data_IF_101246242491
#
_entry.id   IF_101246242491
#
_cell.length_a   1.000
_cell.length_b   1.000
_cell.length_c   1.000
_cell.angle_alpha   90.00
_cell.angle_beta   90.00
_cell.angle_gamma   90.00
#
_symmetry.space_group_name_H-M   'P 1'
#
loop_
_entity.id
_entity.type
_entity.pdbx_description
1 polymer ?
#
# COMPACT_ATOMS: atom_id res chain seq x y z
N UNK A 1 -10.57 -8.28 16.12
CA UNK A 1 -10.81 -7.12 15.63
C UNK A 1 -10.04 -7.08 14.26
N UNK A 2 -11.20 -6.98 12.92
CA UNK A 2 -10.52 -7.46 11.74
C UNK A 2 -9.17 -6.11 11.32
N UNK A 3 -8.39 -6.38 10.80
CA UNK A 3 -6.86 -5.25 10.55
C UNK A 3 -7.87 -4.56 9.08
N UNK A 4 -8.76 -3.87 9.73
CA UNK A 4 -9.25 -2.78 9.04
C UNK A 4 -8.26 -1.61 8.25
N UNK A 5 -8.04 -0.67 7.34
CA UNK A 5 -8.06 0.47 7.00
C UNK A 5 -8.89 1.13 6.14
N UNK A 6 -9.20 2.61 6.94
CA UNK A 6 -10.05 3.19 5.82
C UNK A 6 -9.47 4.00 4.70
N UNK A 7 -9.46 3.90 3.94
CA UNK A 7 -9.16 5.08 2.67
C UNK A 7 -10.10 6.12 2.01
N UNK A 8 -9.66 7.74 2.18
CA UNK A 8 -10.60 8.59 1.92
C UNK A 8 -10.55 8.55 0.31
N UNK A 9 -11.72 8.86 0.52
CA UNK A 9 -12.70 8.71 -0.96
C UNK A 9 -13.45 7.46 -1.21
N UNK A 10 -13.34 6.38 0.09
CA UNK A 10 -13.91 5.18 0.03
C UNK A 10 -14.47 5.13 1.11
N UNK A 11 -15.38 3.93 0.76
CA UNK A 11 -16.32 3.91 1.42
C UNK A 11 -16.47 2.62 2.51
N UNK A 12 -16.22 2.50 3.62
CA UNK A 12 -15.51 1.05 4.96
C UNK A 12 -14.56 0.89 4.83
N UNK A 13 -13.90 -0.14 4.85
CA UNK A 13 -12.71 -0.69 5.04
C UNK A 13 -12.56 -1.54 4.58
N UNK A 14 -10.81 -1.68 4.31
CA UNK A 14 -10.12 -2.49 3.73
C UNK A 14 -9.32 -3.92 4.13
N UNK A 15 -8.74 -4.60 3.78
CA UNK A 15 -7.84 -5.41 4.51
C UNK A 15 -6.43 -4.96 4.54
N UNK A 16 -6.21 -4.94 5.32
CA UNK A 16 -4.69 -4.22 5.20
C UNK A 16 -3.54 -5.29 5.55
N UNK A 17 -2.62 -4.67 5.15
CA UNK A 17 -0.97 -5.75 5.16
C UNK A 17 -0.16 -5.54 5.82
N UNK A 18 0.35 -6.06 6.46
CA UNK A 18 1.48 -5.47 7.78
C UNK A 18 2.64 -4.92 6.68
N UNK A 19 3.20 -4.05 7.14
CA UNK A 19 4.12 -3.33 6.22
C UNK A 19 5.46 -4.64 5.99
N UNK A 20 5.93 -5.48 6.82
CA UNK A 20 6.87 -6.99 6.86
C UNK A 20 5.97 -7.47 6.11
N UNK A 21 5.06 -7.90 5.73
CA UNK A 21 4.68 -8.76 4.35
C UNK A 21 4.16 -8.19 3.28
N UNK A 22 4.96 -7.12 3.35
CA UNK A 22 4.74 -6.03 1.71
C UNK A 22 5.75 -7.09 0.91
N UNK A 23 5.62 -7.25 -0.40
CA UNK A 23 6.93 -8.03 -1.15
C UNK A 23 7.03 -6.70 -2.70
N UNK A 24 8.15 -7.03 -3.03
CA UNK A 24 8.96 -5.65 -4.16
C UNK A 24 7.81 -6.61 -5.30
N UNK A 25 7.12 -5.66 -5.87
CA UNK A 25 6.12 -5.71 -6.77
C UNK A 25 4.28 -5.51 -6.83
N UNK A 26 4.37 -6.01 -5.39
CA UNK A 26 2.83 -5.17 -4.99
C UNK A 26 2.65 -4.07 -5.58
N UNK A 27 1.61 -3.49 -5.66
CA UNK A 27 0.30 -2.10 -5.46
C UNK A 27 -0.25 -1.75 -4.33
N UNK A 28 0.25 -0.68 -3.76
CA UNK A 28 -0.28 -0.13 -2.82
C UNK A 28 -1.08 0.97 -3.13
N UNK A 29 -2.32 0.76 -2.39
CA UNK A 29 -3.37 1.60 -2.55
C UNK A 29 -3.42 3.24 -1.66
N UNK A 30 -3.78 4.23 -2.11
CA UNK A 30 -3.39 5.11 -0.73
C UNK A 30 -5.07 5.46 -1.49
N UNK A 31 -5.06 6.95 -0.43
CA UNK A 31 -6.66 7.95 -0.56
C UNK A 31 -6.55 8.32 -1.67
N UNK A 32 -7.85 8.51 -1.75
CA UNK A 32 -8.56 8.62 -3.55
C UNK A 32 -7.80 7.62 -4.49
N UNK A 33 -7.70 6.42 -4.15
CA UNK A 33 -7.39 5.33 -4.92
C UNK A 33 -6.17 5.85 -5.72
N UNK A 34 -4.86 6.77 -5.16
CA UNK A 34 -4.18 6.95 -5.77
C UNK A 34 -2.79 5.43 -5.62
N UNK A 35 -2.15 4.77 -6.44
CA UNK A 35 -1.35 4.03 -6.55
C UNK A 35 -0.03 4.25 -6.66
N UNK A 36 0.55 3.04 -5.88
CA UNK A 36 2.27 2.82 -5.60
C UNK A 36 2.39 1.72 -5.96
N UNK A 37 3.79 1.37 -6.96
CA UNK A 37 4.56 0.19 -6.83
C UNK A 37 5.51 -0.16 -6.37
N UNK A 38 5.95 -1.05 -5.16
CA UNK A 38 6.96 -1.07 -4.08
C UNK A 38 8.21 -1.51 -5.25
N UNK A 39 9.26 -0.92 -5.33
CA UNK A 39 10.35 -1.29 -6.13
C UNK A 39 11.27 -1.68 -5.25
N UNK A 40 11.54 -1.49 -3.86
CA UNK A 40 12.68 -2.36 -2.70
C UNK A 40 12.06 -2.35 -1.68
N UNK A 41 12.79 -3.29 -1.19
CA UNK A 41 12.41 -3.39 0.17
C UNK A 41 13.62 -3.53 1.14
N UNK A 42 13.88 -2.84 2.47
CA UNK A 42 14.44 -3.07 3.15
C UNK A 42 14.05 -3.18 4.64
N UNK A 43 14.52 -4.40 5.17
CA UNK A 43 14.41 -4.26 6.54
C UNK A 43 15.45 -3.58 7.40
N UNK A 44 15.41 -2.71 8.77
CA UNK A 44 16.40 -2.40 9.62
C UNK A 44 17.15 -3.11 10.02
N UNK A 45 18.09 -2.62 10.63
CA UNK A 45 19.35 -3.25 11.69
C UNK A 45 18.04 -3.91 12.86
N UNK A 46 17.38 -3.30 13.09
CA UNK A 46 16.56 -3.92 14.43
C UNK A 46 15.38 -5.00 14.35
N UNK A 47 14.97 -4.96 13.21
CA UNK A 47 13.59 -5.98 12.63
C UNK A 47 12.65 -4.80 12.88
N UNK A 48 12.39 -3.67 13.33
CA UNK A 48 11.96 -3.10 14.27
C UNK A 48 10.62 -2.19 12.92
N UNK A 49 11.61 -2.05 11.60
CA UNK A 49 10.86 -1.09 10.60
C UNK A 49 11.53 -2.09 9.25
N UNK A 50 10.36 -0.88 8.63
CA UNK A 50 10.71 -1.81 6.87
C UNK A 50 11.04 -0.29 6.37
N UNK A 51 12.08 -0.34 5.61
CA UNK A 51 12.16 1.08 4.18
C UNK A 51 11.31 0.15 2.88
N UNK A 52 10.33 0.76 2.05
CA UNK A 52 10.07 0.88 1.00
C UNK A 52 10.12 2.01 0.17
N UNK A 53 10.82 1.70 -1.32
CA UNK A 53 10.86 2.34 -1.84
C UNK A 53 9.82 2.29 -2.88
N UNK A 54 9.17 3.10 -2.68
CA UNK A 54 7.60 3.32 -3.79
C UNK A 54 7.89 3.89 -5.02
N UNK A 55 6.97 3.64 -6.33
CA UNK A 55 6.38 4.85 -7.32
C UNK A 55 5.58 4.95 -7.69
N UNK A 56 4.97 6.34 -7.34
CA UNK A 56 3.56 6.34 -7.68
C UNK A 56 2.93 6.17 -9.32
N UNK A 57 1.97 5.57 -9.76
CA UNK A 57 1.76 5.63 -11.11
C UNK A 57 0.55 6.09 -11.41
N UNK A 58 -0.09 6.55 -12.32
CA UNK A 58 -1.49 6.22 -13.00
C UNK A 58 -1.86 5.47 -14.41
N UNK A 59 -2.52 5.47 -14.72
CA UNK A 59 -3.20 4.87 -16.02
C UNK A 59 -3.71 6.27 -16.63
N UNK A 60 -3.58 6.45 -18.17
CA UNK A 60 -4.27 7.53 -18.56
C UNK A 60 -5.78 6.48 -18.89
N UNK A 61 -6.73 7.49 -20.17
CA UNK A 61 -8.13 7.01 -20.14
C UNK A 61 -7.67 5.73 -21.46
N UNK A 62 -6.75 5.75 -22.31
CA UNK A 62 -5.75 5.09 -23.31
C UNK A 62 -5.32 4.14 -22.42
N UNK A 63 -4.69 3.42 -21.29
CA UNK A 63 -4.59 2.71 -20.93
C UNK A 63 -2.76 2.45 -21.07
N UNK A 64 -2.61 4.28 -21.12
CA UNK A 64 -0.83 4.02 -20.72
C UNK A 64 -0.72 4.51 -19.69
N UNK A 65 0.46 3.82 -18.79
CA UNK A 65 1.05 4.50 -17.46
C UNK A 65 1.90 5.33 -17.16
N UNK A 66 1.65 6.55 -16.34
CA UNK A 66 2.70 7.34 -16.42
C UNK A 66 3.14 7.36 -14.71
N UNK A 67 4.04 7.30 -14.85
CA UNK A 67 5.02 7.04 -14.02
C UNK A 67 5.09 8.38 -12.77
N UNK A 68 5.59 7.92 -11.33
CA UNK A 68 5.42 10.08 -10.84
C UNK A 68 6.60 9.12 -10.17
N UNK A 69 7.33 9.81 -9.26
CA UNK A 69 8.69 10.34 -8.40
C UNK A 69 8.96 9.22 -7.41
N UNK A 70 10.15 8.62 -7.34
CA UNK A 70 10.55 7.57 -6.49
C UNK A 70 10.29 8.10 -4.98
N UNK A 71 9.59 7.14 -3.93
CA UNK A 71 9.78 8.11 -2.26
C UNK A 71 9.88 6.77 -1.59
N UNK A 72 10.93 7.06 -0.90
CA UNK A 72 11.45 5.93 0.22
C UNK A 72 11.37 6.31 1.86
N UNK A 73 10.33 5.22 2.11
CA UNK A 73 9.40 5.80 3.43
C UNK A 73 9.56 4.46 4.61
N UNK A 74 9.82 4.79 5.54
CA UNK A 74 10.06 3.90 6.73
C UNK A 74 8.37 3.78 7.62
N UNK A 75 8.24 2.14 7.30
CA UNK A 75 7.11 1.95 8.13
C UNK A 75 7.49 0.92 9.30
N UNK A 76 6.74 0.93 10.49
CA UNK A 76 7.11 0.04 11.79
C UNK A 76 5.94 -1.46 10.66
N UNK A 77 6.85 -2.09 11.41
CA UNK A 77 6.57 -3.70 11.02
C UNK A 77 5.49 -4.46 10.62
N UNK A 78 4.73 -3.76 11.66
CA UNK A 78 3.17 -4.29 12.18
C UNK A 78 2.13 -2.93 11.27
N UNK A 79 2.77 -1.96 10.84
CA UNK A 79 1.85 -0.69 10.00
C UNK A 79 0.90 -1.54 9.08
N UNK A 80 -0.22 -1.09 8.94
CA UNK A 80 -1.17 -1.93 7.90
C UNK A 80 -1.14 -0.68 6.79
N UNK A 81 -1.10 -1.55 5.54
CA UNK A 81 -0.87 -1.26 4.07
C UNK A 81 -1.95 -1.42 3.33
N UNK A 82 -2.50 -0.89 2.55
CA UNK A 82 -3.37 -1.67 1.56
C UNK A 82 -3.30 -2.01 0.19
N UNK A 83 -3.10 -3.06 -0.30
CA UNK A 83 -2.90 -3.56 -1.66
C UNK A 83 -3.56 -3.90 -2.65
N UNK A 84 -3.35 -3.53 -3.87
CA UNK A 84 -4.29 -3.87 -4.96
C UNK A 84 -4.65 -5.04 -5.03
N UNK A 85 -5.17 -6.20 -5.36
CA UNK A 85 -6.55 -5.47 -5.23
C UNK A 85 -7.08 -5.50 -4.04
N UNK A 86 -8.72 -4.27 -3.96
CA UNK A 86 -9.03 -4.24 -2.92
C UNK A 86 -9.82 -5.10 -2.24
N UNK A 87 -9.67 -5.53 -0.69
CA UNK A 87 -10.31 -6.21 -0.14
C UNK A 87 -11.23 -5.90 0.69
N UNK A 88 -12.78 -5.68 0.57
CA UNK A 88 -13.67 -4.80 1.72
C UNK A 88 -13.69 -6.09 2.80
N UNK A 89 -13.73 -5.35 3.43
CA UNK A 89 -14.24 -5.80 5.05
C UNK A 89 -15.18 -5.61 5.24
N UNK A 90 -16.13 -6.70 5.60
CA UNK A 90 -17.74 -6.60 5.85
C UNK A 90 -18.09 -6.01 7.79
N UNK A 91 -18.53 -4.56 7.13
CA UNK A 91 -18.95 -3.98 8.68
C UNK A 91 -19.90 -5.19 9.57
N UNK A 92 -20.74 -5.90 9.14
CA UNK A 92 -21.58 -6.88 9.21
C UNK A 92 -21.65 -7.62 10.22
N UNK A 93 -20.09 -8.15 10.17
CA UNK A 93 -19.81 -9.25 10.28
C UNK A 93 -19.19 -9.54 12.05
#
# INVERSE_FOLDING_TARGET
MKNGVHLQGFKGYFEGTKAIDIKVGDVLVWNYGLLSKVISKEISPSGKSVYLITQSFTKTVNGEVKYGMLQRKRYGINTLLVTNPLVPIDPEV
#
